data_IF_469132740894
#
_entry.id   IF_469132740894
#
_cell.length_a   1.000
_cell.length_b   1.000
_cell.length_c   1.000
_cell.angle_alpha   90.00
_cell.angle_beta   90.00
_cell.angle_gamma   90.00
#
_symmetry.space_group_name_H-M   'P 1'
#
loop_
_entity.id
_entity.type
_entity.pdbx_description
1 polymer ?
#
# COMPACT_ATOMS: atom_id res chain seq x y z
N UNK A 1 4.86 6.32 16.18
CA UNK A 1 5.24 5.07 16.39
C UNK A 1 6.14 5.12 17.97
N UNK A 2 6.14 4.72 18.79
CA UNK A 2 6.50 4.45 20.05
C UNK A 2 7.34 3.47 20.33
N UNK A 3 8.56 3.58 20.15
CA UNK A 3 9.41 3.02 19.70
C UNK A 3 10.05 1.73 21.27
N UNK A 4 9.95 2.77 21.78
CA UNK A 4 10.10 2.33 23.36
C UNK A 4 9.11 1.57 24.22
N UNK A 5 7.90 1.74 24.10
CA UNK A 5 6.43 0.96 24.40
C UNK A 5 7.05 -0.34 23.96
N UNK A 6 6.92 -0.21 22.25
CA UNK A 6 6.91 -1.92 21.30
C UNK A 6 8.53 -3.06 22.26
N UNK A 7 9.68 -1.78 22.30
CA UNK A 7 10.86 -2.55 22.91
C UNK A 7 9.80 -3.17 24.51
N UNK A 8 9.27 -2.57 25.09
CA UNK A 8 8.88 -3.34 26.77
C UNK A 8 7.89 -3.64 26.41
N UNK A 9 7.01 -3.96 25.36
CA UNK A 9 6.21 -5.11 25.01
C UNK A 9 6.80 -5.92 24.55
N UNK A 10 7.74 -6.50 23.94
CA UNK A 10 8.30 -7.72 23.30
C UNK A 10 8.96 -8.31 24.34
N UNK A 11 10.01 -7.55 25.16
CA UNK A 11 10.71 -7.68 26.65
C UNK A 11 9.18 -8.79 27.30
N UNK A 12 8.66 -8.29 27.53
CA UNK A 12 7.63 -8.40 28.57
C UNK A 12 6.85 -9.97 27.83
N UNK A 13 6.70 -9.70 26.42
CA UNK A 13 5.92 -10.96 26.07
C UNK A 13 7.29 -12.50 26.08
N UNK A 14 8.32 -11.78 25.94
CA UNK A 14 9.98 -12.61 26.23
C UNK A 14 9.95 -13.13 27.57
N UNK A 15 9.18 -12.40 28.49
CA UNK A 15 9.07 -12.80 29.92
C UNK A 15 10.47 -12.35 30.53
N UNK A 16 11.90 -11.51 29.48
CA UNK A 16 12.41 -10.61 29.90
C UNK A 16 12.44 -9.64 31.22
N UNK A 17 13.43 -9.63 32.50
CA UNK A 17 13.60 -8.40 33.25
C UNK A 17 14.31 -7.33 32.12
N UNK A 18 14.14 -6.53 33.09
CA UNK A 18 15.26 -5.12 32.25
C UNK A 18 16.81 -5.28 32.02
N UNK A 19 17.13 -6.30 33.27
CA UNK A 19 18.77 -6.48 33.32
C UNK A 19 18.91 -7.77 32.33
N UNK A 20 18.20 -8.60 32.06
CA UNK A 20 18.43 -9.39 31.16
C UNK A 20 18.39 -9.32 29.87
N UNK A 21 17.73 -8.47 29.98
CA UNK A 21 17.46 -7.82 28.28
C UNK A 21 18.72 -6.46 27.72
N UNK A 22 18.93 -5.63 28.85
CA UNK A 22 20.36 -5.10 28.92
C UNK A 22 21.52 -6.23 28.90
N UNK A 23 21.53 -7.13 29.37
CA UNK A 23 22.60 -7.99 29.58
C UNK A 23 23.03 -8.51 28.23
N UNK A 24 21.76 -9.49 27.69
CA UNK A 24 22.01 -9.58 26.14
C UNK A 24 21.80 -8.88 24.88
N UNK A 25 21.88 -7.63 25.25
CA UNK A 25 22.18 -6.22 23.97
C UNK A 25 23.36 -5.45 24.26
N UNK A 26 24.10 -5.96 25.40
CA UNK A 26 25.34 -5.54 25.76
C UNK A 26 25.22 -3.89 26.43
N UNK A 27 24.52 -3.41 26.70
CA UNK A 27 23.57 -2.08 26.88
C UNK A 27 23.56 -1.95 28.52
N UNK A 28 23.66 -0.78 28.92
CA UNK A 28 23.36 -0.55 30.76
C UNK A 28 21.64 -0.38 30.91
N UNK A 29 21.23 -1.13 32.17
CA UNK A 29 19.83 -1.04 32.88
C UNK A 29 18.81 0.35 32.26
N UNK A 30 20.08 1.03 32.94
CA UNK A 30 19.49 2.62 33.05
C UNK A 30 19.51 3.40 31.56
N UNK A 31 20.41 2.81 30.62
CA UNK A 31 19.90 3.37 29.75
C UNK A 31 18.82 2.36 28.67
N UNK A 32 19.12 1.57 28.80
CA UNK A 32 17.29 0.61 28.25
C UNK A 32 16.20 1.19 29.18
N UNK A 33 16.05 1.46 30.46
CA UNK A 33 14.91 2.02 31.44
C UNK A 33 14.58 3.21 30.53
N UNK A 34 15.44 4.50 29.93
CA UNK A 34 15.19 5.36 29.08
C UNK A 34 14.93 5.03 28.66
N UNK A 35 15.19 4.43 27.25
CA UNK A 35 14.83 3.98 25.71
C UNK A 35 13.30 3.51 25.78
N UNK A 36 12.82 2.43 26.92
CA UNK A 36 11.10 1.80 27.29
C UNK A 36 10.37 3.22 27.37
N UNK A 37 10.89 4.16 28.05
CA UNK A 37 10.09 5.05 28.86
C UNK A 37 10.19 6.27 27.51
N UNK A 38 10.65 6.01 25.93
CA UNK A 38 10.86 7.31 25.26
C UNK A 38 11.53 8.38 25.44
N UNK A 39 12.21 8.21 26.80
CA UNK A 39 13.08 9.47 27.10
C UNK A 39 14.28 9.81 26.21
N UNK A 40 14.95 8.41 25.54
CA UNK A 40 15.76 8.83 24.71
C UNK A 40 15.71 7.73 23.18
N UNK A 41 16.09 8.26 22.51
CA UNK A 41 16.04 7.05 21.03
C UNK A 41 17.27 6.88 20.90
N UNK A 42 17.26 5.35 20.31
CA UNK A 42 18.27 4.32 20.09
C UNK A 42 18.80 4.60 18.88
N UNK A 43 20.25 4.73 18.68
CA UNK A 43 20.91 4.51 17.30
C UNK A 43 20.11 3.20 16.53
N UNK A 44 20.66 3.43 15.17
CA UNK A 44 19.73 2.12 14.56
C UNK A 44 21.00 0.85 15.04
N UNK A 45 22.27 0.95 14.90
CA UNK A 45 22.71 -0.17 15.44
C UNK A 45 22.24 -0.59 16.85
N UNK A 46 22.24 0.58 17.03
CA UNK A 46 21.55 -0.19 19.27
C UNK A 46 20.53 -0.84 19.14
N UNK A 47 19.21 -0.21 17.99
CA UNK A 47 18.29 -1.07 17.93
C UNK A 47 18.11 -2.03 17.76
N UNK A 48 18.96 -2.39 16.60
CA UNK A 48 19.64 -4.04 15.84
C UNK A 48 19.70 -4.95 17.03
N UNK A 49 20.64 -4.39 17.86
CA UNK A 49 21.46 -4.84 18.83
C UNK A 49 20.07 -5.32 20.09
N UNK A 50 18.97 -4.24 20.35
CA UNK A 50 18.07 -4.49 21.04
C UNK A 50 17.00 -5.77 20.72
N UNK A 51 16.59 -5.30 19.25
CA UNK A 51 15.70 -6.78 18.78
C UNK A 51 16.09 -7.91 18.29
N UNK A 52 17.29 -7.78 18.41
CA UNK A 52 18.22 -9.24 17.67
C UNK A 52 18.21 -10.16 19.64
N UNK A 53 18.67 -9.54 20.07
CA UNK A 53 18.44 -9.65 21.79
C UNK A 53 17.50 -10.13 22.26
N UNK A 54 15.91 -9.33 21.85
CA UNK A 54 14.38 -10.07 21.55
C UNK A 54 14.49 -11.28 20.61
N UNK A 55 15.03 -11.97 20.12
CA UNK A 55 14.81 -12.51 18.50
C UNK A 55 13.77 -12.12 17.61
N UNK A 56 13.90 -10.86 17.26
CA UNK A 56 13.03 -10.29 16.05
C UNK A 56 14.36 -9.08 15.35
N UNK A 57 13.93 -9.16 14.17
CA UNK A 57 14.61 -8.69 13.15
C UNK A 57 13.78 -7.06 13.09
N UNK A 58 15.21 -6.27 12.96
CA UNK A 58 14.81 -4.89 12.37
C UNK A 58 13.31 -4.61 11.69
N UNK A 59 12.90 -5.80 10.08
CA UNK A 59 12.32 -5.70 9.64
C UNK A 59 10.53 -6.13 10.54
N UNK A 60 11.05 -6.81 11.12
CA UNK A 60 9.68 -7.71 11.74
C UNK A 60 9.02 -6.50 13.26
N UNK A 61 10.55 -5.83 13.56
CA UNK A 61 9.91 -4.81 14.99
C UNK A 61 9.43 -4.13 14.23
N UNK A 62 9.25 -2.97 13.01
CA UNK A 62 9.23 -2.20 12.17
C UNK A 62 7.59 -2.72 12.02
N UNK A 63 7.59 -4.16 11.22
CA UNK A 63 6.39 -4.63 10.50
C UNK A 63 5.33 -4.34 11.83
N UNK A 64 5.19 -4.48 13.09
CA UNK A 64 4.14 -4.49 14.04
C UNK A 64 3.18 -5.71 13.66
N UNK A 65 2.65 -6.00 14.75
CA UNK A 65 1.13 -6.18 14.80
C UNK A 65 0.32 -5.62 14.29
N UNK A 66 0.54 -4.95 13.33
CA UNK A 66 -0.77 -4.14 12.40
C UNK A 66 -1.49 -5.13 12.46
N UNK A 67 -3.09 -4.79 13.32
CA UNK A 67 -4.27 -5.10 12.66
C UNK A 67 -4.38 -4.38 11.32
N UNK A 68 -4.13 -5.10 10.01
CA UNK A 68 -4.14 -5.11 8.89
C UNK A 68 -5.74 -4.39 8.78
N UNK A 69 -6.08 -3.35 8.77
CA UNK A 69 -6.76 -2.27 7.89
C UNK A 69 -7.53 -3.00 6.97
N UNK A 70 -8.70 -4.01 7.05
CA UNK A 70 -9.21 -4.43 5.82
C UNK A 70 -10.57 -4.02 5.26
N UNK A 71 -11.09 -2.79 5.79
CA UNK A 71 -12.06 -1.86 5.16
C UNK A 71 -11.47 -0.45 5.10
N UNK A 72 -11.74 -0.31 4.14
CA UNK A 72 -11.39 1.13 3.55
C UNK A 72 -12.43 2.00 3.52
N UNK A 73 -12.53 3.21 3.46
CA UNK A 73 -13.19 4.03 3.18
C UNK A 73 -13.27 5.44 2.40
N UNK A 74 -13.63 6.42 2.14
CA UNK A 74 -13.56 7.11 0.86
C UNK A 74 -12.22 7.96 1.43
N UNK A 75 -12.07 8.37 2.95
CA UNK A 75 -10.92 9.08 3.89
C UNK A 75 -9.68 8.69 3.54
N UNK A 76 -10.23 7.32 3.53
CA UNK A 76 -8.43 6.24 3.26
C UNK A 76 -8.06 6.73 2.02
N UNK A 77 -8.71 6.95 1.11
CA UNK A 77 -7.73 6.80 -0.54
C UNK A 77 -7.31 7.67 -0.82
N UNK A 78 -5.88 7.56 -1.57
CA UNK A 78 -5.14 8.55 -2.03
C UNK A 78 -5.77 9.08 -3.66
N UNK A 79 -5.75 10.40 -3.37
CA UNK A 79 -6.68 10.52 -4.93
C UNK A 79 -5.20 11.55 -5.42
N UNK A 80 -5.47 11.72 -6.88
CA UNK A 80 -4.48 12.09 -8.00
C UNK A 80 -5.06 12.25 -8.89
N UNK A 81 -5.75 14.02 -8.88
CA UNK A 81 -6.56 14.66 -10.03
C UNK A 81 -5.08 15.35 -10.84
N UNK A 82 -5.08 14.30 -12.53
CA UNK A 82 -4.25 14.94 -13.17
C UNK A 82 -5.48 15.13 -14.68
N UNK A 83 -4.37 16.40 -15.64
CA UNK A 83 -5.19 17.07 -16.45
C UNK A 83 -6.10 15.85 -17.70
N UNK A 84 -5.28 14.32 -17.15
CA UNK A 84 -5.85 13.22 -18.10
C UNK A 84 -6.43 12.37 -17.42
N UNK A 85 -7.30 12.79 -16.30
CA UNK A 85 -8.41 12.01 -15.47
C UNK A 85 -8.26 12.02 -14.23
N UNK A 86 -8.77 11.69 -13.08
CA UNK A 86 -8.52 11.26 -11.74
C UNK A 86 -8.20 9.83 -11.15
N UNK A 87 -7.42 9.62 -10.55
CA UNK A 87 -7.16 8.56 -10.57
C UNK A 87 -7.10 8.22 -8.49
N UNK A 88 -8.35 7.66 -8.20
CA UNK A 88 -7.83 7.16 -6.37
C UNK A 88 -7.49 5.64 -6.22
N UNK A 89 -6.37 6.13 -5.89
CA UNK A 89 -6.10 4.43 -5.02
C UNK A 89 -6.81 4.03 -3.88
N UNK A 90 -7.83 3.10 -3.63
CA UNK A 90 -8.82 2.72 -3.12
C UNK A 90 -8.84 1.49 -1.82
N UNK A 91 -7.27 1.10 -1.74
CA UNK A 91 -6.17 0.28 -1.13
C UNK A 91 -5.04 0.77 -1.01
N UNK A 92 -4.86 2.13 0.28
CA UNK A 92 -3.77 2.80 0.31
C UNK A 92 -2.12 1.87 0.87
N UNK A 93 -0.76 1.79 0.02
CA UNK A 93 0.24 1.27 -0.28
C UNK A 93 -0.19 -0.43 -0.94
N UNK A 94 -1.26 -0.60 -1.95
CA UNK A 94 -1.68 -1.25 -2.69
C UNK A 94 -0.41 -2.14 -3.42
N UNK A 95 0.83 -1.44 -3.45
CA UNK A 95 1.66 -1.41 -4.60
C UNK A 95 2.56 -2.75 -4.15
N UNK A 96 2.25 -3.34 -2.37
CA UNK A 96 2.82 -4.13 -2.15
C UNK A 96 2.32 -5.82 -1.86
N UNK A 97 0.92 -5.61 -2.75
CA UNK A 97 -0.09 -6.78 -2.64
C UNK A 97 0.11 -7.14 -4.37
N UNK A 98 -0.42 -8.35 -4.18
CA UNK A 98 -0.75 -8.86 -5.74
C UNK A 98 -1.85 -8.05 -6.40
N UNK A 99 -2.35 -7.43 -6.06
CA UNK A 99 -3.57 -6.40 -6.89
C UNK A 99 -3.72 -5.28 -6.28
N UNK A 100 -3.71 -4.17 -7.54
CA UNK A 100 -3.67 -2.91 -7.24
C UNK A 100 -5.26 -2.48 -7.26
N UNK A 101 -6.14 -2.22 -6.71
CA UNK A 101 -7.14 -2.14 -7.20
C UNK A 101 -7.51 -0.45 -7.02
N UNK A 102 -7.99 0.30 -8.42
CA UNK A 102 -7.97 2.04 -8.18
C UNK A 102 -9.48 2.28 -9.03
N UNK A 103 -9.54 3.36 -8.53
CA UNK A 103 -11.20 3.79 -9.04
C UNK A 103 -10.15 5.09 -10.19
N UNK A 104 -10.97 5.01 -11.73
CA UNK A 104 -10.64 6.38 -12.48
C UNK A 104 -11.96 6.55 -13.16
N UNK A 105 -11.71 7.85 -13.17
CA UNK A 105 -12.28 8.92 -13.53
C UNK A 105 -12.13 9.94 -14.32
N UNK A 106 -12.88 9.67 -15.47
CA UNK A 106 -12.63 10.43 -17.13
C UNK A 106 -13.60 10.80 -17.19
N UNK A 107 -13.23 12.40 -17.15
CA UNK A 107 -13.76 13.61 -18.16
C UNK A 107 -14.57 13.22 -19.59
N UNK A 108 -15.48 13.84 -20.28
CA UNK A 108 -15.35 13.39 -21.76
C UNK A 108 -14.04 14.28 -22.60
N UNK A 109 -13.69 13.46 -23.29
CA UNK A 109 -12.61 13.38 -24.39
C UNK A 109 -10.97 13.00 -23.70
N UNK A 110 -11.38 12.62 -22.20
CA UNK A 110 -9.82 12.20 -21.42
C UNK A 110 -9.32 10.71 -21.45
N UNK A 111 -7.95 10.48 -21.37
CA UNK A 111 -7.75 9.23 -21.77
C UNK A 111 -6.61 9.02 -20.36
N UNK A 112 -6.55 7.33 -19.80
CA UNK A 112 -5.81 7.22 -18.92
C UNK A 112 -4.43 7.28 -19.58
N UNK A 113 -3.48 7.38 -18.61
CA UNK A 113 -2.17 6.75 -19.12
C UNK A 113 -1.67 5.60 -19.76
N UNK A 114 -1.04 5.59 -20.77
CA UNK A 114 -0.41 4.55 -21.79
C UNK A 114 0.23 3.12 -20.85
N UNK A 115 -0.41 2.16 -20.66
CA UNK A 115 0.35 1.00 -19.98
C UNK A 115 0.86 0.60 -20.91
N UNK A 116 2.61 0.27 -20.15
CA UNK A 116 3.42 -0.76 -21.30
C UNK A 116 4.01 -2.24 -21.10
N UNK A 117 3.78 -2.72 -21.58
CA UNK A 117 3.48 -4.05 -21.77
C UNK A 117 4.50 -4.95 -20.48
N UNK A 118 3.47 -6.15 -19.67
CA UNK A 118 3.73 -6.35 -18.71
C UNK A 118 3.48 -7.72 -18.35
N UNK A 119 3.98 -8.21 -17.41
CA UNK A 119 3.36 -9.86 -16.73
C UNK A 119 2.02 -10.08 -16.34
N UNK A 120 1.62 -8.86 -16.30
CA UNK A 120 0.02 -9.29 -15.26
C UNK A 120 -0.91 -9.27 -16.05
N UNK A 121 -1.81 -9.45 -15.34
CA UNK A 121 -3.29 -9.43 -15.84
C UNK A 121 -4.11 -8.66 -14.96
N UNK A 122 -5.11 -7.88 -15.86
CA UNK A 122 -5.76 -6.88 -15.77
C UNK A 122 -7.45 -6.71 -15.26
N UNK A 123 -8.20 -6.88 -14.32
CA UNK A 123 -9.74 -6.35 -14.75
C UNK A 123 -10.26 -4.98 -14.52
N UNK A 124 -11.53 -4.92 -15.03
CA UNK A 124 -12.29 -3.77 -15.20
C UNK A 124 -13.61 -3.65 -15.22
N UNK A 125 -14.02 -3.26 -14.22
CA UNK A 125 -15.43 -3.20 -14.43
C UNK A 125 -16.00 -1.63 -14.28
N UNK A 126 -17.04 -1.03 -15.39
CA UNK A 126 -17.90 0.04 -15.65
C UNK A 126 -18.61 0.46 -14.71
N UNK A 127 -18.69 1.46 -13.90
CA UNK A 127 -19.74 1.82 -12.85
C UNK A 127 -20.46 2.98 -13.45
N UNK A 128 -20.16 3.76 -14.25
CA UNK A 128 -20.76 4.88 -14.57
C UNK A 128 -19.98 5.09 -15.98
N UNK A 129 -21.04 5.57 -17.17
CA UNK A 129 -20.83 5.94 -18.56
C UNK A 129 -20.56 4.75 -19.43
N UNK A 130 -19.38 4.95 -19.95
CA UNK A 130 -18.92 3.70 -21.29
C UNK A 130 -17.25 4.20 -21.45
N UNK A 131 -16.56 3.12 -21.40
CA UNK A 131 -15.27 3.25 -21.82
C UNK A 131 -14.83 2.60 -23.04
N UNK A 132 -13.87 3.00 -24.01
CA UNK A 132 -13.33 2.51 -24.58
C UNK A 132 -11.59 2.14 -24.29
N UNK A 133 -11.64 0.55 -24.63
CA UNK A 133 -10.61 -0.06 -24.02
C UNK A 133 -9.69 0.11 -25.03
N UNK A 134 -8.32 0.53 -25.24
CA UNK A 134 -7.31 0.20 -26.30
C UNK A 134 -6.53 -0.46 -26.01
N UNK A 135 -6.57 -1.61 -26.66
CA UNK A 135 -5.24 -2.65 -26.82
C UNK A 135 -4.63 -3.15 -28.18
N UNK A 136 -3.63 -3.15 -28.15
CA UNK A 136 -2.67 -3.14 -29.45
C UNK A 136 -3.52 -2.19 -30.54
N UNK A 137 -3.63 -1.33 -30.22
CA UNK A 137 -4.55 -0.28 -31.20
C UNK A 137 -6.08 -0.61 -31.76
N UNK A 138 -6.16 -1.62 -30.80
CA UNK A 138 -7.69 -2.21 -30.94
C UNK A 138 -8.80 -1.60 -30.37
N UNK A 139 -9.84 -0.90 -30.74
CA UNK A 139 -10.53 -0.43 -29.55
C UNK A 139 -11.52 -1.18 -29.32
N UNK A 140 -12.36 -1.63 -28.17
CA UNK A 140 -13.27 -2.34 -27.29
C UNK A 140 -14.35 -1.62 -26.67
N UNK A 141 -15.38 -1.17 -27.02
CA UNK A 141 -16.53 -0.82 -26.20
C UNK A 141 -16.78 -1.43 -25.01
N UNK A 142 -17.23 -0.55 -23.71
CA UNK A 142 -17.13 -1.43 -22.30
C UNK A 142 -18.42 -0.32 -21.93
N UNK A 143 -19.55 -1.06 -21.33
CA UNK A 143 -20.26 0.22 -21.37
C UNK A 143 -20.58 -0.38 -19.69
N UNK A 144 -21.53 0.39 -18.86
CA UNK A 144 -21.99 0.09 -17.75
C UNK A 144 -22.33 -1.02 -17.24
N UNK A 145 -21.89 -1.76 -16.34
CA UNK A 145 -22.31 -3.25 -15.88
C UNK A 145 -21.47 -3.63 -16.38
N UNK A 146 -20.66 -3.76 -17.71
CA UNK A 146 -19.46 -4.79 -18.20
C UNK A 146 -18.42 -4.76 -17.77
N UNK A 147 -18.04 -5.48 -17.84
CA UNK A 147 -16.10 -5.86 -17.20
C UNK A 147 -15.46 -6.29 -18.32
N UNK A 148 -14.15 -5.95 -18.64
CA UNK A 148 -12.94 -6.20 -19.02
C UNK A 148 -12.19 -6.94 -18.56
N UNK A 149 -11.18 -8.23 -19.23
CA UNK A 149 -10.14 -8.76 -18.71
C UNK A 149 -9.25 -8.85 -19.75
N UNK A 150 -7.88 -8.70 -19.63
CA UNK A 150 -6.64 -8.61 -20.35
C UNK A 150 -5.23 -9.11 -19.76
N UNK A 151 -4.75 -9.36 -20.18
CA UNK A 151 -3.42 -9.76 -20.14
C UNK A 151 -2.57 -8.75 -20.35
N UNK A 152 -1.50 -7.96 -19.90
CA UNK A 152 -0.80 -7.04 -20.04
C UNK A 152 -0.01 -7.26 -21.16
N UNK A 153 0.24 -8.30 -21.92
CA UNK A 153 0.95 -8.28 -23.16
C UNK A 153 1.31 -7.14 -24.15
N UNK A 154 0.33 -6.36 -24.14
CA UNK A 154 0.47 -5.21 -24.97
C UNK A 154 0.36 -3.64 -24.24
N UNK A 155 0.87 -3.08 -25.38
CA UNK A 155 -0.22 -1.26 -24.97
C UNK A 155 -1.26 -1.23 -24.51
N UNK A 156 -1.67 -0.89 -23.42
CA UNK A 156 -3.04 -0.40 -23.52
C UNK A 156 -3.91 0.67 -22.75
N UNK A 157 -4.84 1.14 -22.69
CA UNK A 157 -5.25 2.67 -22.09
C UNK A 157 -6.47 2.65 -22.18
N UNK A 158 -7.53 3.24 -21.49
CA UNK A 158 -8.86 3.61 -21.31
C UNK A 158 -8.80 4.88 -22.13
N UNK A 159 -10.14 5.43 -22.83
CA UNK A 159 -10.10 6.50 -23.41
C UNK A 159 -11.71 6.97 -22.77
N UNK A 160 -12.07 7.82 -22.87
CA UNK A 160 -13.88 8.42 -22.34
C UNK A 160 -14.02 9.26 -24.01
N UNK A 161 -14.73 8.39 -24.95
CA UNK A 161 -14.96 9.15 -26.26
C UNK A 161 -16.46 9.90 -26.49
N UNK A 162 -17.22 9.61 -24.92
CA UNK A 162 -18.56 9.79 -24.86
C UNK A 162 -18.79 11.19 -24.23
N UNK A 163 -19.57 11.76 -24.48
CA UNK A 163 -19.98 13.33 -23.64
C UNK A 163 -20.52 12.76 -21.81
N UNK A 164 -20.68 12.01 -21.58
CA UNK A 164 -20.65 11.89 -19.86
C UNK A 164 -19.52 11.39 -19.23
N UNK A 165 -19.35 11.68 -17.98
CA UNK A 165 -18.39 10.82 -16.95
C UNK A 165 -18.35 9.79 -17.25
N UNK A 166 -17.25 9.19 -17.28
CA UNK A 166 -16.93 8.02 -17.02
C UNK A 166 -16.28 7.23 -15.69
N UNK A 167 -16.90 6.14 -15.01
CA UNK A 167 -16.49 6.21 -13.88
C UNK A 167 -16.14 4.25 -14.09
N UNK A 168 -14.88 3.57 -13.57
CA UNK A 168 -14.54 2.49 -13.72
C UNK A 168 -13.44 2.08 -12.24
N UNK A 169 -13.74 0.96 -11.79
CA UNK A 169 -13.23 -0.18 -11.25
C UNK A 169 -12.03 -0.62 -11.70
N UNK A 170 -10.68 -0.38 -11.65
CA UNK A 170 -9.45 -1.50 -12.70
C UNK A 170 -8.72 -2.03 -11.61
N UNK A 171 -8.15 -2.83 -11.85
CA UNK A 171 -7.43 -3.91 -10.87
C UNK A 171 -6.30 -4.11 -11.48
N UNK A 172 -5.13 -4.12 -11.37
CA UNK A 172 -4.27 -4.62 -12.27
C UNK A 172 -3.47 -5.46 -11.07
#
# INVERSE_FOLDING_TARGET
MEIGHRIKQLRTKNKLTLEELASRSELSKGFLSQVERDLTSPSIATLSDIVEALGVTLAQFFQGEKDEKIVFVQEDYFVDEREDGTVHWIVPNAQKNDMEPILLDLKPGQRSQMIQPHNGEEFGYVLSGKACLVVDGKKHLVKKGQTFYIKGAHDHYLTNETKSELKLLWVC
#
